data_IF_989078990172
#
_entry.id   IF_989078990172
#
_cell.length_a   1.000
_cell.length_b   1.000
_cell.length_c   1.000
_cell.angle_alpha   90.00
_cell.angle_beta   90.00
_cell.angle_gamma   90.00
#
_symmetry.space_group_name_H-M   'P 1'
#
loop_
_entity.id
_entity.type
_entity.pdbx_description
1 polymer ?
#
# COMPACT_ATOMS: atom_id res chain seq x y z
N UNK A 1 -21.40 -57.54 -70.34
CA UNK A 1 -20.44 -56.66 -70.92
C UNK A 1 -19.97 -56.60 -71.76
N UNK A 2 -19.50 -56.27 -72.78
CA UNK A 2 -18.66 -56.20 -73.74
C UNK A 2 -17.17 -55.65 -73.69
N UNK A 3 -16.38 -55.66 -73.91
CA UNK A 3 -14.76 -55.74 -73.56
C UNK A 3 -14.34 -54.09 -74.27
N UNK A 4 -15.53 -54.17 -75.37
CA UNK A 4 -15.84 -52.67 -75.99
C UNK A 4 -16.44 -51.49 -74.87
N UNK A 5 -17.58 -51.84 -73.99
CA UNK A 5 -17.91 -50.63 -73.48
C UNK A 5 -17.15 -50.22 -72.25
N UNK A 6 -16.48 -51.03 -72.17
CA UNK A 6 -15.31 -51.13 -70.81
C UNK A 6 -14.16 -50.03 -71.53
N UNK A 7 -14.04 -49.73 -72.60
CA UNK A 7 -12.79 -48.98 -73.11
C UNK A 7 -13.68 -47.38 -73.20
N UNK A 8 -15.01 -47.66 -73.75
CA UNK A 8 -15.79 -46.40 -74.16
C UNK A 8 -15.85 -45.67 -72.43
N UNK A 9 -16.23 -46.15 -71.85
CA UNK A 9 -16.19 -45.84 -70.17
C UNK A 9 -14.75 -45.19 -69.84
N UNK A 10 -14.12 -46.02 -69.98
CA UNK A 10 -12.65 -44.68 -69.26
C UNK A 10 -12.61 -43.96 -70.09
N UNK A 11 -12.93 -43.71 -71.40
CA UNK A 11 -12.26 -42.25 -72.25
C UNK A 11 -13.28 -41.10 -71.84
N UNK A 12 -14.27 -41.48 -71.12
CA UNK A 12 -15.48 -40.49 -70.63
C UNK A 12 -15.02 -40.13 -69.35
N UNK A 13 -14.95 -41.66 -68.64
CA UNK A 13 -14.60 -40.80 -67.03
C UNK A 13 -13.28 -40.56 -66.69
N UNK A 14 -12.71 -40.98 -67.21
CA UNK A 14 -11.05 -40.31 -67.14
C UNK A 14 -10.23 -38.60 -66.89
N UNK A 15 -11.39 -38.17 -68.36
CA UNK A 15 -10.97 -36.63 -67.99
C UNK A 15 -12.07 -35.93 -67.47
N UNK A 16 -13.40 -36.38 -66.95
CA UNK A 16 -13.88 -35.64 -65.64
C UNK A 16 -13.37 -35.76 -64.47
N UNK A 17 -12.80 -37.45 -64.52
CA UNK A 17 -12.13 -37.70 -63.00
C UNK A 17 -10.95 -36.61 -62.58
N UNK A 18 -10.16 -36.61 -64.09
CA UNK A 18 -8.78 -35.31 -64.34
C UNK A 18 -9.64 -33.96 -63.41
N UNK A 19 -10.61 -33.60 -64.54
CA UNK A 19 -10.88 -31.81 -64.19
C UNK A 19 -11.67 -32.09 -62.23
N UNK A 20 -12.04 -32.81 -61.69
CA UNK A 20 -12.22 -32.90 -60.61
C UNK A 20 -11.52 -33.00 -59.53
N UNK A 21 -10.32 -33.91 -59.85
CA UNK A 21 -9.52 -33.71 -58.62
C UNK A 21 -8.87 -32.40 -59.13
N UNK A 22 -8.31 -31.60 -60.43
CA UNK A 22 -7.48 -30.48 -60.40
C UNK A 22 -8.31 -29.24 -59.95
N UNK A 23 -9.84 -29.86 -59.83
CA UNK A 23 -10.62 -28.71 -59.17
C UNK A 23 -10.81 -28.69 -57.75
N UNK A 24 -10.88 -30.20 -57.32
CA UNK A 24 -10.50 -29.78 -55.93
C UNK A 24 -9.08 -29.65 -55.62
N UNK A 25 -8.08 -30.03 -56.31
CA UNK A 25 -6.52 -29.80 -55.91
C UNK A 25 -6.12 -27.71 -55.55
N UNK A 26 -6.93 -27.50 -56.41
CA UNK A 26 -7.29 -25.71 -57.18
C UNK A 26 -8.24 -25.26 -55.68
N UNK A 27 -8.81 -25.61 -55.26
CA UNK A 27 -10.14 -25.18 -54.55
C UNK A 27 -9.36 -25.43 -53.03
N UNK A 28 -8.61 -26.20 -52.58
CA UNK A 28 -8.05 -27.02 -51.61
C UNK A 28 -6.57 -25.30 -51.50
N UNK A 29 -5.62 -25.59 -52.69
CA UNK A 29 -4.66 -24.73 -52.69
C UNK A 29 -5.55 -23.03 -52.44
N UNK A 30 -6.56 -22.53 -52.88
CA UNK A 30 -7.48 -21.10 -53.19
C UNK A 30 -7.83 -21.01 -51.48
N UNK A 31 -8.28 -21.97 -50.75
CA UNK A 31 -8.35 -21.87 -49.37
C UNK A 31 -7.40 -21.72 -49.12
N UNK A 32 -6.37 -22.37 -48.68
CA UNK A 32 -4.96 -22.26 -47.96
C UNK A 32 -4.05 -21.08 -48.33
N UNK A 33 -4.14 -20.63 -49.66
CA UNK A 33 -3.73 -19.21 -50.13
C UNK A 33 -4.95 -17.67 -49.61
N UNK A 34 -5.78 -17.53 -49.60
CA UNK A 34 -6.68 -16.62 -48.53
C UNK A 34 -7.10 -17.04 -47.48
N UNK A 35 -6.68 -17.76 -46.93
CA UNK A 35 -6.77 -17.89 -45.07
C UNK A 35 -5.14 -18.46 -44.55
N UNK A 36 -5.12 -17.25 -43.93
CA UNK A 36 -3.50 -17.02 -43.18
C UNK A 36 -4.42 -16.49 -41.62
N UNK A 37 -3.75 -17.40 -40.38
CA UNK A 37 -3.66 -16.70 -39.31
C UNK A 37 -2.61 -16.65 -39.32
N UNK A 38 -2.22 -15.60 -38.27
CA UNK A 38 -1.23 -15.42 -37.40
C UNK A 38 -1.89 -15.60 -36.21
N UNK A 39 -0.82 -15.68 -34.97
CA UNK A 39 -0.78 -16.13 -33.72
C UNK A 39 -0.04 -15.03 -32.83
N UNK A 40 -0.51 -14.48 -31.65
CA UNK A 40 0.24 -13.85 -30.70
C UNK A 40 0.02 -14.90 -29.56
N UNK A 41 1.70 -15.39 -29.14
CA UNK A 41 1.87 -16.62 -27.75
C UNK A 41 2.58 -16.12 -26.86
N UNK A 42 2.26 -16.45 -25.61
CA UNK A 42 2.66 -15.93 -24.60
C UNK A 42 2.44 -14.06 -24.49
N UNK A 43 1.24 -13.62 -24.84
CA UNK A 43 0.85 -12.58 -24.12
C UNK A 43 0.90 -12.96 -22.30
N UNK A 44 1.07 -11.78 -21.65
CA UNK A 44 1.05 -11.78 -20.04
C UNK A 44 0.92 -10.61 -19.58
N UNK A 45 0.27 -9.79 -18.41
CA UNK A 45 0.27 -8.87 -17.58
C UNK A 45 0.22 -9.36 -16.23
N UNK A 46 1.04 -8.94 -15.23
CA UNK A 46 1.25 -8.71 -14.17
C UNK A 46 1.23 -7.35 -13.44
N UNK A 47 0.43 -7.97 -12.28
CA UNK A 47 0.11 -6.53 -11.21
C UNK A 47 1.11 -6.21 -10.51
N UNK A 48 1.26 -5.23 -10.38
CA UNK A 48 2.55 -5.16 -9.22
C UNK A 48 1.60 -5.33 -7.75
N UNK A 49 2.39 -5.04 -6.56
CA UNK A 49 2.09 -5.17 -5.37
C UNK A 49 2.15 -4.03 -4.35
N UNK A 50 1.64 -3.78 -3.35
CA UNK A 50 1.74 -2.92 -2.39
C UNK A 50 1.42 -3.84 -0.70
N UNK A 51 2.44 -3.40 -0.43
CA UNK A 51 3.09 -4.22 1.09
C UNK A 51 3.69 -3.34 2.12
N UNK A 52 2.80 -2.77 2.96
CA UNK A 52 2.96 -2.36 4.63
C UNK A 52 3.24 -2.79 5.62
N UNK A 53 3.75 -2.90 6.20
CA UNK A 53 4.37 -3.27 7.78
C UNK A 53 5.13 -2.28 8.22
N UNK A 54 4.95 -2.19 10.42
CA UNK A 54 5.64 -1.66 10.93
C UNK A 54 6.00 -2.18 12.26
N UNK A 55 7.25 -0.99 12.54
CA UNK A 55 7.91 -2.35 13.46
C UNK A 55 7.16 -2.42 14.98
N UNK A 56 6.31 -1.70 15.34
CA UNK A 56 5.57 -1.05 16.61
C UNK A 56 6.68 -0.50 17.66
N UNK A 57 7.55 0.07 17.41
CA UNK A 57 8.45 0.22 18.18
C UNK A 57 9.52 -0.84 18.45
N UNK A 58 9.35 -2.30 18.23
CA UNK A 58 10.33 -2.62 18.37
C UNK A 58 11.09 -3.37 16.96
N UNK A 59 11.71 -4.55 16.71
CA UNK A 59 12.86 -4.78 16.31
C UNK A 59 12.07 -5.60 14.91
N UNK A 60 10.84 -5.72 14.87
CA UNK A 60 9.74 -6.80 14.23
C UNK A 60 8.54 -6.46 13.53
N UNK A 61 9.02 -6.37 12.15
CA UNK A 61 7.80 -5.59 10.96
C UNK A 61 6.40 -6.17 11.14
N UNK A 62 4.93 -6.25 11.36
CA UNK A 62 3.48 -7.13 10.79
C UNK A 62 2.90 -5.64 10.54
N UNK A 63 2.08 -6.18 9.66
CA UNK A 63 0.92 -5.75 9.00
C UNK A 63 0.16 -5.06 10.63
N UNK A 64 -0.07 -4.88 11.83
CA UNK A 64 -0.70 -4.89 13.21
C UNK A 64 0.15 -4.57 13.96
N UNK A 65 0.48 -3.62 15.02
CA UNK A 65 1.58 -4.14 16.54
C UNK A 65 0.44 -3.71 17.58
N UNK A 66 1.51 -3.74 18.64
CA UNK A 66 0.57 -2.90 19.79
C UNK A 66 0.65 -1.65 19.71
N UNK A 67 0.17 -0.92 20.34
CA UNK A 67 -0.22 0.32 20.79
C UNK A 67 1.11 1.26 20.91
N UNK A 68 1.60 2.05 20.16
CA UNK A 68 2.76 3.12 20.36
C UNK A 68 2.78 3.91 22.01
N UNK A 69 1.56 4.53 21.91
CA UNK A 69 1.62 5.39 23.40
C UNK A 69 0.68 4.19 24.42
N UNK A 70 1.01 3.86 25.41
CA UNK A 70 0.28 2.85 26.24
C UNK A 70 -0.05 4.09 27.56
N UNK A 71 -0.81 4.54 27.88
CA UNK A 71 -0.93 5.36 29.89
C UNK A 71 -1.07 4.41 30.36
N UNK A 72 -1.24 3.00 30.48
CA UNK A 72 -1.96 1.99 31.55
C UNK A 72 -0.22 1.54 31.96
N UNK A 73 1.02 1.32 30.90
CA UNK A 73 2.28 0.73 31.27
C UNK A 73 3.26 1.54 32.46
N UNK A 74 3.16 1.37 33.54
CA UNK A 74 4.01 2.54 34.46
C UNK A 74 5.37 2.67 34.14
N UNK A 75 6.18 3.71 34.03
CA UNK A 75 7.59 4.35 33.70
C UNK A 75 7.48 4.57 32.44
N UNK A 76 6.43 4.86 31.55
CA UNK A 76 5.88 5.44 30.28
C UNK A 76 5.54 6.82 30.19
N UNK A 77 6.05 7.72 29.36
CA UNK A 77 6.43 9.50 29.70
C UNK A 77 4.57 9.44 29.65
N UNK A 78 3.81 8.30 28.62
CA UNK A 78 2.58 9.06 28.99
C UNK A 78 1.83 8.66 30.10
N UNK A 79 2.41 7.58 31.19
CA UNK A 79 1.54 7.22 32.35
C UNK A 79 1.46 8.25 32.91
N UNK A 80 0.25 8.64 33.75
CA UNK A 80 0.01 9.38 35.18
C UNK A 80 0.03 10.84 34.41
N UNK A 81 -0.62 11.25 33.19
CA UNK A 81 0.12 12.34 32.66
C UNK A 81 -0.48 13.78 33.14
N UNK A 82 -0.41 15.03 33.52
CA UNK A 82 -0.88 16.64 33.65
C UNK A 82 -0.86 17.57 32.53
N UNK A 83 -1.26 18.37 32.72
CA UNK A 83 -1.31 19.28 32.01
C UNK A 83 0.01 19.68 31.76
N UNK A 84 1.12 19.69 30.62
CA UNK A 84 2.47 20.59 30.81
C UNK A 84 3.30 19.16 30.36
N UNK A 85 2.38 17.96 30.45
CA UNK A 85 3.61 17.35 30.70
C UNK A 85 3.54 16.64 28.97
N UNK A 86 4.90 15.78 28.39
CA UNK A 86 4.66 15.41 27.04
C UNK A 86 5.83 14.23 27.07
N UNK A 87 6.36 13.70 25.74
CA UNK A 87 6.81 12.94 25.47
C UNK A 87 6.97 12.76 23.96
N UNK A 88 7.54 11.32 23.59
CA UNK A 88 7.89 11.31 22.39
C UNK A 88 8.56 9.47 21.94
N UNK A 89 7.82 9.04 20.87
CA UNK A 89 7.34 7.65 20.24
C UNK A 89 7.84 7.88 18.93
N UNK A 90 9.16 6.42 18.56
CA UNK A 90 9.14 6.64 17.50
C UNK A 90 8.78 5.19 16.71
N UNK A 91 8.84 4.82 15.27
CA UNK A 91 8.21 4.13 14.91
C UNK A 91 8.77 4.24 13.36
N UNK A 92 9.21 2.50 12.55
CA UNK A 92 9.39 2.86 11.58
C UNK A 92 8.40 1.70 10.56
N UNK A 93 8.16 2.38 9.62
CA UNK A 93 6.83 2.29 8.87
C UNK A 93 8.37 1.02 7.29
N UNK A 94 7.75 -0.06 6.94
CA UNK A 94 8.39 -0.49 5.84
C UNK A 94 7.40 -1.08 4.92
N UNK A 95 7.84 -0.48 3.56
CA UNK A 95 6.88 -1.03 2.13
C UNK A 95 8.34 -2.15 1.35
N UNK A 96 7.64 -3.30 1.52
CA UNK A 96 8.08 -4.20 0.51
C UNK A 96 7.61 -4.49 -0.92
N UNK A 97 6.45 -3.71 -1.30
CA UNK A 97 5.70 -3.27 -2.57
C UNK A 97 6.61 -3.50 -3.80
N UNK A 98 6.40 -4.01 -4.89
CA UNK A 98 6.28 -3.53 -6.25
C UNK A 98 6.05 -1.97 -7.03
N UNK A 99 5.63 -1.44 -6.20
CA UNK A 99 4.84 -0.19 -6.76
C UNK A 99 5.35 1.14 -6.25
N UNK A 100 5.69 1.97 -7.15
CA UNK A 100 5.91 3.07 -6.39
C UNK A 100 4.41 3.51 -6.09
N UNK A 101 4.65 4.95 -4.61
CA UNK A 101 3.58 5.46 -4.19
C UNK A 101 3.91 6.48 -3.30
N UNK A 102 2.69 7.20 -2.82
CA UNK A 102 2.76 8.19 -1.44
C UNK A 102 2.42 7.60 0.00
N UNK A 103 3.40 7.16 0.35
CA UNK A 103 2.89 7.22 2.11
C UNK A 103 2.35 7.72 3.21
N UNK A 104 1.36 8.31 3.64
CA UNK A 104 0.25 9.01 4.43
C UNK A 104 0.61 8.48 6.11
N UNK A 105 0.48 9.46 6.56
CA UNK A 105 0.15 9.08 7.98
C UNK A 105 -1.67 9.57 8.00
N UNK A 106 -2.48 9.06 9.31
CA UNK A 106 -3.46 9.71 9.67
C UNK A 106 -3.91 8.95 11.01
N UNK A 107 -4.70 9.77 11.42
CA UNK A 107 -5.20 9.12 13.12
C UNK A 107 -6.75 8.02 12.86
N UNK A 108 -6.62 6.85 13.52
CA UNK A 108 -8.08 6.12 13.25
C UNK A 108 -9.31 6.66 14.23
N UNK A 109 -9.90 5.91 14.75
CA UNK A 109 -11.30 6.32 15.93
C UNK A 109 -10.43 6.42 17.31
N UNK A 110 -10.98 8.14 17.79
CA UNK A 110 -11.09 8.16 18.35
C UNK A 110 -11.42 7.16 20.29
N UNK A 111 -11.12 6.53 21.37
CA UNK A 111 -12.34 6.31 22.25
C UNK A 111 -11.82 7.56 23.58
N UNK A 112 -12.40 8.50 23.90
CA UNK A 112 -12.51 9.10 24.61
C UNK A 112 -11.97 10.31 24.23
N UNK A 113 -13.07 11.28 24.53
CA UNK A 113 -12.77 12.57 23.62
C UNK A 113 -12.80 13.85 24.05
N UNK A 114 -12.94 13.87 25.48
CA UNK A 114 -12.10 14.75 26.89
C UNK A 114 -10.60 15.46 26.73
N UNK A 115 -9.54 14.39 26.54
CA UNK A 115 -8.75 14.73 26.96
C UNK A 115 -8.00 14.65 25.23
N UNK A 116 -8.60 14.19 24.39
CA UNK A 116 -8.22 13.90 22.97
C UNK A 116 -8.04 15.58 22.13
N UNK A 117 -8.70 16.40 22.62
CA UNK A 117 -8.58 17.86 22.03
C UNK A 117 -7.84 18.74 22.27
N UNK A 118 -6.86 18.05 23.93
CA UNK A 118 -5.96 18.56 24.87
C UNK A 118 -4.63 18.11 24.28
N UNK A 119 -4.54 16.77 23.95
CA UNK A 119 -3.56 16.43 23.06
C UNK A 119 -2.74 17.07 22.19
N UNK A 120 -1.89 17.86 21.77
CA UNK A 120 -1.00 18.39 20.44
C UNK A 120 0.02 17.64 19.82
N UNK A 121 -0.19 17.13 19.19
CA UNK A 121 0.60 16.38 18.41
C UNK A 121 1.63 16.88 17.36
N UNK A 122 3.04 16.62 17.51
CA UNK A 122 3.90 16.93 16.09
C UNK A 122 3.88 15.49 15.58
N UNK A 123 3.90 15.33 14.14
CA UNK A 123 4.22 14.04 13.46
C UNK A 123 5.39 14.60 12.49
N UNK A 124 6.74 13.82 12.59
CA UNK A 124 7.73 14.04 11.44
C UNK A 124 8.19 13.00 10.87
N UNK A 125 8.46 12.72 10.43
CA UNK A 125 9.23 11.35 9.22
C UNK A 125 9.88 11.45 8.43
N UNK A 126 10.94 10.69 7.95
CA UNK A 126 12.10 10.56 7.98
C UNK A 126 12.54 9.56 6.71
N UNK A 127 13.05 9.41 5.37
CA UNK A 127 13.22 7.91 4.70
C UNK A 127 14.91 7.69 5.33
N UNK A 128 14.48 6.18 5.88
CA UNK A 128 15.97 5.67 6.62
C UNK A 128 16.07 4.54 5.77
N UNK A 129 17.66 4.17 5.94
CA UNK A 129 17.78 2.96 5.06
C UNK A 129 17.29 1.13 5.37
N UNK A 130 16.72 0.82 4.25
CA UNK A 130 16.28 -0.41 4.53
C UNK A 130 16.67 -1.57 5.32
N UNK A 131 17.83 -1.36 6.24
CA UNK A 131 18.75 -1.65 6.95
C UNK A 131 18.73 -1.20 9.10
N UNK A 132 18.32 0.05 8.55
CA UNK A 132 18.11 0.55 9.94
C UNK A 132 16.79 0.84 11.04
N UNK A 133 16.45 0.69 11.93
CA UNK A 133 15.80 0.49 12.95
C UNK A 133 15.13 1.35 13.85
N UNK A 134 14.63 2.03 14.15
CA UNK A 134 14.62 3.51 14.92
C UNK A 134 14.28 2.62 15.83
N UNK A 135 14.19 3.21 17.03
CA UNK A 135 14.09 2.60 18.90
C UNK A 135 12.56 3.44 19.18
N UNK A 136 11.92 2.51 19.98
CA UNK A 136 10.89 3.13 20.08
C UNK A 136 11.06 4.73 21.44
N UNK A 137 12.16 5.05 21.71
CA UNK A 137 12.27 5.95 22.46
C UNK A 137 13.02 6.99 21.76
N UNK A 138 13.67 6.84 20.02
CA UNK A 138 13.34 7.67 19.23
C UNK A 138 15.40 7.51 18.78
N UNK A 139 15.64 6.95 19.95
CA UNK A 139 17.30 6.89 19.77
C UNK A 139 17.62 6.20 18.28
N UNK A 140 18.35 6.93 17.74
CA UNK A 140 18.91 6.80 16.65
C UNK A 140 18.02 7.73 15.13
N UNK A 141 16.88 8.48 15.82
CA UNK A 141 16.12 9.23 14.66
C UNK A 141 17.10 9.76 13.87
N UNK A 142 16.88 10.37 12.93
CA UNK A 142 17.90 11.25 11.92
C UNK A 142 17.18 12.64 12.22
N UNK A 143 18.09 13.42 12.03
CA UNK A 143 17.59 15.43 12.28
C UNK A 143 18.27 15.98 11.13
N UNK A 144 18.58 15.28 9.91
CA UNK A 144 18.24 15.53 8.47
C UNK A 144 17.69 14.78 7.65
N UNK A 145 17.06 15.93 6.53
CA UNK A 145 16.20 15.18 5.57
C UNK A 145 14.55 14.88 6.36
N UNK A 146 14.77 15.27 7.35
CA UNK A 146 13.01 15.48 8.50
C UNK A 146 11.94 15.92 7.70
N UNK A 147 11.00 15.63 7.60
CA UNK A 147 10.16 16.50 6.68
C UNK A 147 8.72 16.48 7.98
N UNK A 148 8.45 17.92 8.59
CA UNK A 148 6.88 17.76 9.27
C UNK A 148 5.96 17.62 8.60
N UNK A 149 5.14 16.61 8.98
CA UNK A 149 3.87 16.25 8.13
C UNK A 149 2.56 16.86 8.89
N UNK A 150 2.79 16.92 10.95
CA UNK A 150 1.87 18.02 11.33
C UNK A 150 2.60 18.56 12.35
N UNK A 151 2.68 20.04 12.70
CA UNK A 151 3.55 20.75 13.80
C UNK A 151 2.32 20.98 15.02
N UNK A 152 2.39 20.20 15.90
CA UNK A 152 1.82 20.82 17.25
C UNK A 152 -0.15 21.13 16.92
N UNK A 153 -0.46 20.06 16.36
CA UNK A 153 -2.02 20.02 16.17
C UNK A 153 -2.66 19.34 17.06
N UNK A 154 -3.98 19.82 17.45
CA UNK A 154 -4.47 18.62 18.85
C UNK A 154 -5.07 17.50 17.77
N UNK A 155 -4.72 16.21 18.69
CA UNK A 155 -5.06 15.14 17.90
C UNK A 155 -6.29 15.20 17.40
N UNK A 156 -7.04 15.46 18.16
CA UNK A 156 -8.80 15.69 16.93
C UNK A 156 -8.67 16.07 15.43
N UNK A 157 -7.42 16.88 15.52
CA UNK A 157 -7.32 17.66 13.95
C UNK A 157 -6.50 16.94 12.93
N UNK A 158 -6.01 15.91 13.49
CA UNK A 158 -5.25 15.13 12.51
C UNK A 158 -6.74 13.60 11.82
N UNK A 159 -6.17 14.29 10.09
CA UNK A 159 -6.70 13.31 9.60
C UNK A 159 -7.22 11.79 9.69
N UNK A 160 -8.50 11.64 9.46
CA UNK A 160 -8.90 10.73 9.65
C UNK A 160 -8.98 9.60 8.41
N UNK A 161 -8.09 9.79 7.31
CA UNK A 161 -8.41 9.64 6.29
C UNK A 161 -7.45 9.82 5.10
N UNK A 162 -6.79 8.66 4.21
CA UNK A 162 -5.80 8.79 3.34
C UNK A 162 -5.89 10.18 2.47
N UNK A 163 -7.67 10.16 1.93
CA UNK A 163 -7.95 11.48 1.05
C UNK A 163 -7.22 12.46 1.84
N UNK A 164 -7.82 12.72 3.32
CA UNK A 164 -7.33 14.09 3.91
C UNK A 164 -5.94 14.08 4.59
N UNK A 165 -5.41 13.19 4.12
CA UNK A 165 -4.17 13.51 4.90
C UNK A 165 -3.04 14.42 3.58
N UNK A 166 -2.98 15.56 3.86
CA UNK A 166 -2.38 16.48 2.74
C UNK A 166 -0.49 15.83 2.26
N UNK A 167 -0.12 15.44 3.05
CA UNK A 167 1.34 15.86 3.20
C UNK A 167 1.29 14.39 3.17
N UNK A 168 3.12 13.62 2.45
CA UNK A 168 2.90 12.24 2.61
C UNK A 168 4.35 12.22 2.02
N UNK A 169 5.30 10.69 2.15
CA UNK A 169 6.62 10.70 1.70
C UNK A 169 6.52 9.62 0.75
N UNK A 170 7.39 10.33 -0.89
CA UNK A 170 7.58 9.57 -1.99
C UNK A 170 7.88 8.25 -1.75
N UNK A 171 7.57 7.05 -2.14
CA UNK A 171 8.25 5.53 -2.05
C UNK A 171 8.32 4.85 -2.97
N UNK A 172 9.67 4.82 -3.51
CA UNK A 172 9.44 3.87 -4.96
C UNK A 172 9.63 2.11 -4.85
N UNK A 173 9.15 2.02 -5.54
CA UNK A 173 9.12 0.12 -5.48
C UNK A 173 10.69 -0.39 -4.79
N UNK A 174 9.90 -1.20 -4.66
CA UNK A 174 10.84 -2.32 -3.42
C UNK A 174 11.10 -1.90 -1.92
N UNK A 175 11.58 -2.84 -1.46
CA UNK A 175 12.41 -2.38 0.54
C UNK A 175 12.47 -0.85 0.46
N UNK A 176 11.95 -0.15 1.18
CA UNK A 176 11.80 1.33 1.77
C UNK A 176 11.32 1.34 3.16
N UNK A 177 12.34 2.26 3.68
CA UNK A 177 11.52 2.21 5.16
C UNK A 177 11.45 3.95 5.18
N UNK A 178 10.21 4.52 6.14
CA UNK A 178 10.17 5.47 6.55
C UNK A 178 10.24 5.96 8.64
N UNK A 179 11.31 6.40 8.67
CA UNK A 179 11.10 6.65 10.27
C UNK A 179 9.99 7.83 10.80
N UNK A 180 9.29 7.43 11.49
CA UNK A 180 8.33 8.13 11.83
C UNK A 180 8.59 8.90 13.43
N UNK A 181 9.04 10.15 14.03
CA UNK A 181 8.69 10.75 15.31
C UNK A 181 7.79 11.28 15.39
N UNK A 182 6.50 10.48 16.88
CA UNK A 182 5.63 11.22 16.91
C UNK A 182 5.95 11.95 18.31
N UNK A 183 5.79 13.05 18.45
CA UNK A 183 5.93 13.73 19.51
C UNK A 183 4.63 14.46 20.55
N UNK A 184 4.55 14.51 21.38
CA UNK A 184 3.20 14.59 21.93
C UNK A 184 2.86 15.47 23.48
N UNK A 185 1.96 16.29 23.78
CA UNK A 185 1.81 17.53 25.06
C UNK A 185 0.54 17.59 25.13
N UNK A 186 0.35 17.70 26.46
CA UNK A 186 -0.98 17.95 27.22
C UNK A 186 -1.09 19.28 27.44
N UNK A 187 -1.96 19.84 26.28
CA UNK A 187 -1.88 21.44 26.34
C UNK A 187 -2.92 22.19 28.09
N UNK A 188 -2.85 22.98 27.98
CA UNK A 188 -4.05 23.61 29.01
C UNK A 188 -5.14 24.28 28.08
N UNK A 189 -6.52 23.41 28.72
CA UNK A 189 -7.68 24.61 28.27
C UNK A 189 -7.88 25.86 28.31
N UNK A 190 -6.10 26.71 29.02
CA UNK A 190 -6.89 27.95 29.06
C UNK A 190 -7.13 28.45 30.40
N UNK A 191 -7.45 27.38 31.44
CA UNK A 191 -8.38 28.16 32.73
C UNK A 191 -8.18 26.63 33.91
N UNK A 192 -8.02 27.58 35.25
CA UNK A 192 -7.99 26.15 36.30
C UNK A 192 -8.82 24.77 35.98
N UNK A 193 -10.29 25.53 36.01
CA UNK A 193 -11.38 25.09 36.06
C UNK A 193 -11.70 23.88 34.84
N UNK A 194 -11.06 24.55 33.75
CA UNK A 194 -11.04 23.25 32.55
C UNK A 194 -9.65 22.14 32.24
N UNK A 195 -9.03 22.65 32.99
CA UNK A 195 -7.60 21.69 32.98
C UNK A 195 -7.69 20.61 34.30
N UNK A 196 -9.09 21.10 35.43
CA UNK A 196 -9.26 20.49 36.88
C UNK A 196 -10.11 19.15 35.85
N UNK A 197 -11.03 19.82 34.99
CA UNK A 197 -11.93 18.76 34.12
C UNK A 197 -11.06 17.65 33.51
N UNK A 198 -9.47 17.45 32.79
CA UNK A 198 -9.21 16.76 32.23
C UNK A 198 -8.81 15.35 33.34
N UNK A 199 -8.70 15.13 34.65
CA UNK A 199 -7.72 14.83 35.63
C UNK A 199 -9.07 14.04 35.43
N UNK A 200 -8.33 12.49 35.77
CA UNK A 200 -9.04 10.88 35.39
C UNK A 200 -9.42 10.56 34.32
N UNK A 201 -9.06 11.59 33.04
CA UNK A 201 -9.78 11.63 31.85
C UNK A 201 -8.59 10.73 31.09
N UNK A 202 -9.20 9.23 30.12
CA UNK A 202 -8.32 9.21 29.36
C UNK A 202 -8.61 9.05 27.92
N UNK A 203 -7.77 9.49 26.96
CA UNK A 203 -8.15 8.97 25.34
C UNK A 203 -7.02 8.20 24.58
N UNK A 204 -8.16 7.55 24.02
CA UNK A 204 -7.07 6.42 22.61
C UNK A 204 -7.34 6.73 21.43
N UNK A 205 -6.54 6.70 20.49
CA UNK A 205 -6.35 6.77 18.87
C UNK A 205 -5.54 5.88 18.53
N UNK A 206 -5.96 5.10 17.22
CA UNK A 206 -5.37 4.32 16.26
C UNK A 206 -4.59 5.42 15.35
N UNK A 207 -3.23 4.63 15.25
CA UNK A 207 -2.51 5.52 14.09
C UNK A 207 -2.31 4.91 13.31
N UNK A 208 -2.43 5.17 11.70
CA UNK A 208 -2.43 4.44 10.34
C UNK A 208 -1.26 5.07 9.98
N UNK A 209 -0.89 4.23 8.96
CA UNK A 209 -0.28 4.44 7.51
C UNK A 209 -0.96 3.57 6.32
N UNK A 210 -0.44 4.47 5.41
CA UNK A 210 -1.01 3.64 4.07
C UNK A 210 -0.33 4.31 3.03
N UNK A 211 -0.25 3.46 1.89
CA UNK A 211 0.19 3.46 0.87
C UNK A 211 -0.87 3.82 -0.94
N UNK A 212 -0.94 4.67 -1.11
CA UNK A 212 -1.20 4.71 -2.58
C UNK A 212 -0.77 5.09 -3.75
#
# INVERSE_FOLDING_TARGET
MSSIDRRRAVRVVAPVAGLLAAGLLVWQGSYAAFSATTQNTADAWSTGTLALTNNGGTGTYAGSTSALFDGTTAGQPENNIKVGDGGQKCITVESSGSLAGTLKFYRGAITGNVLAPQIDVTVEAVPVAATDDIQADCTGFPTTGVTTLHNAVALTSLPSSYAGAAAGIAMSGGTERVAYRITWALASTGSGSGDAALMGQSSSADLDWEIQ
#
